data_IF_327286982137
#
_entry.id   IF_327286982137
#
_cell.length_a   1.000
_cell.length_b   1.000
_cell.length_c   1.000
_cell.angle_alpha   90.00
_cell.angle_beta   90.00
_cell.angle_gamma   90.00
#
_symmetry.space_group_name_H-M   'P 1'
#
loop_
_entity.id
_entity.type
_entity.pdbx_description
1 polymer ?
#
# COMPACT_ATOMS: atom_id res chain seq x y z
N UNK A 1 -18.63 4.79 6.88
CA UNK A 1 -17.11 4.58 7.27
C UNK A 1 -16.52 3.18 7.57
N UNK A 2 -17.47 2.55 8.34
CA UNK A 2 -17.74 1.13 8.49
C UNK A 2 -17.48 0.15 7.56
N UNK A 3 -18.91 0.35 6.82
CA UNK A 3 -19.07 -0.12 5.29
C UNK A 3 -17.86 -0.64 4.37
N UNK A 4 -17.75 0.79 4.16
CA UNK A 4 -16.11 0.58 3.42
C UNK A 4 -14.72 0.27 4.00
N UNK A 5 -14.49 -0.12 5.37
CA UNK A 5 -13.69 -0.41 5.75
C UNK A 5 -13.71 -2.05 6.02
N UNK A 6 -15.13 -2.60 6.12
CA UNK A 6 -15.66 -4.17 6.05
C UNK A 6 -14.85 -4.38 4.47
N UNK A 7 -15.43 -4.05 3.52
CA UNK A 7 -15.16 -4.47 2.64
C UNK A 7 -13.81 -4.16 1.78
N UNK A 8 -13.03 -2.96 2.14
CA UNK A 8 -11.73 -3.09 2.05
C UNK A 8 -10.75 -4.39 3.06
N UNK A 9 -11.01 -4.95 4.19
CA UNK A 9 -10.81 -5.76 4.97
C UNK A 9 -10.77 -7.09 3.95
N UNK A 10 -12.59 -7.11 3.60
CA UNK A 10 -12.73 -8.64 3.18
C UNK A 10 -11.75 -8.93 1.87
N UNK A 11 -11.57 -8.19 1.09
CA UNK A 11 -10.48 -8.15 -0.20
C UNK A 11 -9.35 -8.75 -0.31
N UNK A 12 -9.09 -9.84 -0.91
CA UNK A 12 -7.58 -10.58 -0.81
C UNK A 12 -6.89 -9.48 -1.07
N UNK A 13 -5.90 -9.53 -0.59
CA UNK A 13 -4.59 -8.77 -0.82
C UNK A 13 -3.68 -9.23 -1.46
N UNK A 14 -3.09 -8.36 -2.92
CA UNK A 14 -1.79 -9.01 -3.65
C UNK A 14 -0.73 -10.41 -2.81
N UNK A 15 -0.45 -11.16 -3.39
CA UNK A 15 0.70 -11.86 -3.02
C UNK A 15 1.47 -11.23 -2.25
N UNK A 16 2.22 -11.71 -0.91
CA UNK A 16 3.40 -11.00 -0.42
C UNK A 16 2.49 -9.71 0.69
N UNK A 17 1.74 -9.30 0.66
CA UNK A 17 1.41 -8.32 1.07
C UNK A 17 0.72 -8.97 2.81
N UNK A 18 1.77 -8.11 3.63
CA UNK A 18 1.44 -8.73 5.14
C UNK A 18 -0.49 -7.93 5.52
N UNK A 19 -0.58 -8.89 6.38
CA UNK A 19 -2.05 -9.46 6.95
C UNK A 19 -2.22 -8.09 8.31
N UNK A 20 -1.00 -8.06 9.01
CA UNK A 20 -1.34 -7.11 10.12
C UNK A 20 -1.12 -5.63 9.93
N UNK A 21 -1.81 -4.34 10.09
CA UNK A 21 -1.87 -3.09 9.80
C UNK A 21 -0.21 -2.25 9.90
N UNK A 22 0.06 -2.47 10.90
CA UNK A 22 1.74 -1.27 10.89
C UNK A 22 2.45 -2.48 9.71
N UNK A 23 2.57 -3.64 9.77
CA UNK A 23 3.62 -3.81 8.79
C UNK A 23 2.87 -3.78 7.21
N UNK A 24 1.43 -3.67 7.15
CA UNK A 24 0.90 -3.15 5.54
C UNK A 24 1.30 -1.69 4.75
N UNK A 25 1.12 -1.27 6.14
CA UNK A 25 1.04 0.75 5.64
C UNK A 25 2.42 0.49 5.10
N UNK A 26 3.79 0.08 5.55
CA UNK A 26 5.02 -0.22 5.37
C UNK A 26 5.28 -1.09 4.44
N UNK A 27 4.48 -1.79 3.52
CA UNK A 27 4.16 -2.57 2.45
C UNK A 27 3.72 -1.30 1.41
N UNK A 28 2.64 -0.86 1.48
CA UNK A 28 1.86 -0.01 1.01
C UNK A 28 2.95 1.50 0.52
N UNK A 29 3.33 1.50 1.68
CA UNK A 29 4.77 2.87 1.07
C UNK A 29 5.19 2.54 0.28
N UNK A 30 5.90 1.42 0.49
CA UNK A 30 7.10 0.62 0.10
C UNK A 30 6.99 0.83 -1.73
N UNK A 31 5.64 0.15 -1.70
CA UNK A 31 4.91 0.16 -2.92
C UNK A 31 4.35 1.31 -3.91
N UNK A 32 3.87 1.92 -3.31
CA UNK A 32 3.38 3.89 -4.12
C UNK A 32 4.68 4.08 -4.25
N UNK A 33 5.47 4.34 -3.75
CA UNK A 33 7.20 4.83 -3.71
C UNK A 33 7.62 4.69 -4.87
N UNK A 34 7.77 3.05 -4.74
CA UNK A 34 8.42 2.63 -5.99
C UNK A 34 8.14 2.97 -7.37
N UNK A 35 6.56 3.34 -7.33
CA UNK A 35 5.90 3.52 -8.40
C UNK A 35 5.95 4.51 -8.79
N UNK A 36 6.19 5.53 -8.04
CA UNK A 36 6.27 7.25 -8.37
C UNK A 36 8.00 7.19 -8.71
N UNK A 37 8.54 6.58 -8.52
CA UNK A 37 10.04 6.52 -8.49
C UNK A 37 10.33 5.81 -9.70
N UNK A 38 9.85 4.86 -9.93
CA UNK A 38 9.57 4.50 -11.48
C UNK A 38 9.10 5.70 -12.65
N UNK A 39 8.00 6.10 -11.98
CA UNK A 39 7.41 7.11 -13.02
C UNK A 39 8.19 8.66 -13.50
N UNK A 40 9.38 8.83 -12.46
CA UNK A 40 10.11 10.04 -12.45
C UNK A 40 11.24 9.76 -13.64
N UNK A 41 11.39 8.71 -13.37
CA UNK A 41 12.15 7.92 -14.28
C UNK A 41 12.21 8.26 -15.76
N UNK A 42 10.89 7.97 -16.11
CA UNK A 42 10.54 7.99 -17.11
C UNK A 42 10.52 9.11 -18.28
N UNK A 43 10.96 9.16 -19.63
CA UNK A 43 11.50 9.89 -20.20
C UNK A 43 10.27 10.68 -20.99
N UNK A 44 9.11 10.11 -21.41
CA UNK A 44 7.98 10.37 -22.20
C UNK A 44 7.30 10.50 -21.53
N UNK A 45 6.55 10.98 -20.20
CA UNK A 45 5.81 11.49 -19.51
C UNK A 45 4.33 12.09 -19.85
N UNK A 46 3.51 11.55 -20.38
CA UNK A 46 1.89 12.43 -20.20
C UNK A 46 1.56 13.10 -19.16
N UNK A 47 0.95 13.81 -19.05
CA UNK A 47 0.11 14.86 -18.12
C UNK A 47 -0.27 14.13 -16.98
N UNK A 48 -1.02 12.98 -17.09
CA UNK A 48 -1.68 11.72 -16.30
C UNK A 48 -0.60 10.69 -16.20
N UNK A 49 0.32 10.96 -16.30
CA UNK A 49 1.60 10.12 -15.62
C UNK A 49 2.14 10.92 -14.40
N UNK A 50 2.25 12.46 -14.72
CA UNK A 50 2.65 13.02 -14.07
C UNK A 50 2.37 13.40 -12.75
N UNK A 51 0.61 13.50 -12.84
CA UNK A 51 -0.25 13.59 -12.04
C UNK A 51 -0.21 11.96 -10.95
N UNK A 52 -0.11 11.14 -11.53
CA UNK A 52 -0.30 10.09 -10.70
C UNK A 52 1.35 10.08 -10.00
N UNK A 53 2.21 10.45 -10.56
CA UNK A 53 3.38 10.52 -9.66
C UNK A 53 3.34 11.35 -8.56
N UNK A 54 2.42 12.39 -8.62
CA UNK A 54 2.10 13.22 -7.43
C UNK A 54 1.30 12.74 -6.67
N UNK A 55 0.53 12.15 -6.89
CA UNK A 55 -0.50 11.79 -6.18
C UNK A 55 -0.02 10.73 -5.17
N UNK A 56 0.94 9.51 -5.84
CA UNK A 56 1.71 8.24 -5.38
C UNK A 56 2.47 9.23 -4.39
N UNK A 57 3.44 10.20 -4.26
CA UNK A 57 4.04 11.08 -3.64
C UNK A 57 3.33 11.63 -2.17
N UNK A 58 2.26 11.58 -2.30
CA UNK A 58 0.88 12.45 -1.26
C UNK A 58 0.67 11.03 -0.79
N UNK A 59 0.33 10.10 -1.59
CA UNK A 59 -0.26 8.69 -0.37
C UNK A 59 1.45 8.16 0.21
N UNK A 60 2.23 8.30 -0.44
CA UNK A 60 3.60 7.67 0.42
C UNK A 60 4.05 8.84 1.79
N UNK A 61 3.76 10.13 1.66
CA UNK A 61 3.68 11.26 2.61
C UNK A 61 3.22 11.00 3.96
N UNK A 62 1.50 10.37 3.30
CA UNK A 62 0.76 10.37 4.64
C UNK A 62 1.03 9.09 5.35
N UNK A 63 1.36 8.25 4.23
CA UNK A 63 1.73 6.84 5.26
C UNK A 63 3.01 6.73 6.22
N UNK A 64 3.69 7.58 5.49
CA UNK A 64 5.06 7.96 6.44
C UNK A 64 4.49 8.23 7.84
N UNK A 65 3.79 9.26 7.65
CA UNK A 65 3.50 10.28 9.12
C UNK A 65 2.90 9.05 9.84
N UNK A 66 1.55 8.55 9.29
CA UNK A 66 1.25 7.47 9.86
C UNK A 66 1.73 6.21 10.95
N UNK A 67 3.06 5.79 10.19
CA UNK A 67 4.15 5.07 10.37
C UNK A 67 4.97 5.86 11.49
N UNK A 68 5.36 6.68 11.59
CA UNK A 68 5.69 7.86 12.82
C UNK A 68 5.21 7.58 13.77
N UNK A 69 3.41 7.92 13.69
CA UNK A 69 3.01 8.36 14.56
C UNK A 69 2.93 6.71 15.70
N UNK A 70 2.71 5.76 14.87
CA UNK A 70 2.33 4.58 15.45
C UNK A 70 3.87 3.82 16.16
N UNK A 71 4.59 4.59 15.42
CA UNK A 71 6.41 3.51 15.93
C UNK A 71 6.54 3.60 17.49
N UNK A 72 6.35 4.52 18.42
CA UNK A 72 6.56 4.25 19.89
C UNK A 72 5.37 3.07 20.41
N UNK A 73 4.46 2.69 19.83
CA UNK A 73 3.90 1.81 20.06
C UNK A 73 4.16 0.00 19.45
N UNK A 74 4.87 0.23 18.98
CA UNK A 74 5.11 -1.02 18.29
C UNK A 74 6.05 -2.55 18.78
N UNK A 75 6.12 -3.33 18.84
CA UNK A 75 6.88 -3.86 19.40
C UNK A 75 7.65 -4.37 18.67
N UNK A 76 9.23 -4.49 18.90
CA UNK A 76 10.68 -5.02 18.25
C UNK A 76 10.17 -6.43 16.83
N UNK A 77 9.00 -7.13 17.16
CA UNK A 77 8.54 -8.13 16.03
C UNK A 77 7.72 -7.06 15.14
N UNK A 78 6.91 -6.30 15.40
CA UNK A 78 6.17 -5.77 14.50
C UNK A 78 7.21 -4.94 13.49
N UNK A 79 7.94 -4.27 14.16
CA UNK A 79 8.80 -3.16 13.31
C UNK A 79 9.78 -3.78 12.64
N UNK A 80 10.08 -5.62 12.94
CA UNK A 80 10.81 -5.99 12.07
C UNK A 80 9.91 -6.59 10.79
N UNK A 81 8.88 -7.40 10.85
CA UNK A 81 7.89 -7.12 10.05
C UNK A 81 7.59 -5.88 8.83
N UNK A 82 7.50 -5.04 9.64
CA UNK A 82 7.27 -3.54 8.56
C UNK A 82 8.46 -3.83 7.57
N UNK A 83 10.03 -3.46 8.01
CA UNK A 83 11.05 -3.59 7.26
C UNK A 83 11.46 -4.60 5.96
N UNK A 84 10.57 -5.99 6.72
CA UNK A 84 10.32 -6.81 5.25
C UNK A 84 9.56 -6.61 4.60
N UNK A 85 8.73 -6.17 5.05
CA UNK A 85 7.25 -6.05 3.87
C UNK A 85 7.86 -5.03 3.10
N UNK A 86 8.36 -3.82 3.80
CA UNK A 86 8.96 -2.55 2.71
C UNK A 86 10.07 -2.47 1.82
N UNK A 87 10.70 -3.94 2.73
CA UNK A 87 12.06 -4.53 1.64
C UNK A 87 11.46 -5.69 0.34
N UNK A 88 10.25 -6.32 0.54
CA UNK A 88 9.94 -7.02 -0.48
C UNK A 88 8.87 -6.10 -1.52
N UNK A 89 8.33 -5.20 -0.86
CA UNK A 89 7.64 -4.44 -2.40
C UNK A 89 8.62 -3.65 -2.95
N UNK A 90 10.23 -3.09 -2.12
CA UNK A 90 10.85 -2.11 -3.30
C UNK A 90 11.61 -3.59 -3.99
N UNK A 91 11.76 -4.47 -3.89
CA UNK A 91 12.18 -5.79 -4.46
C UNK A 91 11.54 -6.10 -5.93
N UNK A 92 10.23 -5.58 -5.93
CA UNK A 92 9.23 -5.55 -7.11
C UNK A 92 9.54 -4.87 -8.03
N UNK A 93 10.23 -3.69 -7.52
CA UNK A 93 10.34 -2.51 -8.14
C UNK A 93 11.97 -2.64 -8.99
N UNK A 94 12.88 -2.73 -8.11
CA UNK A 94 14.14 -2.53 -8.61
C UNK A 94 14.57 -3.11 -9.82
N UNK A 95 14.30 -4.25 -10.26
CA UNK A 95 14.47 -4.72 -11.77
C UNK A 95 13.80 -3.72 -12.80
N UNK A 96 13.09 -3.06 -12.15
CA UNK A 96 12.76 -2.08 -13.08
C UNK A 96 13.41 -0.46 -12.94
N UNK A 97 13.74 -0.20 -11.69
CA UNK A 97 14.53 0.87 -11.60
C UNK A 97 15.92 0.90 -12.35
N UNK A 98 16.22 -0.37 -12.51
CA UNK A 98 17.43 -0.67 -13.17
C UNK A 98 17.70 -0.99 -14.68
N UNK A 99 16.48 -1.39 -15.34
CA UNK A 99 16.45 -1.68 -16.11
C UNK A 99 16.87 -0.27 -17.19
N UNK A 100 17.49 -0.71 -18.72
CA UNK A 100 17.64 0.35 -19.45
C UNK A 100 16.18 0.15 -20.43
N UNK A 101 15.26 -0.69 -20.62
CA UNK A 101 14.21 -1.18 -21.88
C UNK A 101 13.34 0.55 -21.14
N UNK A 102 13.34 1.22 -21.84
CA UNK A 102 11.98 2.20 -21.35
C UNK A 102 10.80 1.68 -21.69
N UNK A 103 10.65 1.09 -23.01
CA UNK A 103 9.19 0.57 -23.28
C UNK A 103 8.77 -0.43 -22.27
N UNK A 104 9.56 -1.14 -21.66
CA UNK A 104 9.59 -2.56 -20.11
C UNK A 104 8.90 -1.57 -19.16
N UNK A 105 9.82 -0.34 -18.81
CA UNK A 105 9.40 0.39 -17.71
C UNK A 105 7.98 1.40 -18.10
N UNK A 106 7.82 1.93 -18.95
CA UNK A 106 6.54 2.85 -19.20
C UNK A 106 5.36 2.04 -19.39
N UNK A 107 5.33 0.19 -19.91
CA UNK A 107 5.05 -0.36 -19.79
C UNK A 107 4.35 -0.80 -17.84
N UNK A 108 5.18 -1.39 -17.40
CA UNK A 108 5.24 -1.69 -15.98
C UNK A 108 4.27 -0.35 -15.06
N UNK A 109 4.92 0.86 -15.39
CA UNK A 109 4.41 2.00 -15.07
C UNK A 109 2.60 2.54 -15.16
N UNK A 110 2.25 1.84 -16.08
CA UNK A 110 1.08 1.90 -16.29
C UNK A 110 0.25 1.00 -16.37
N UNK A 111 0.54 -0.11 -16.13
CA UNK A 111 0.00 -1.66 -15.24
C UNK A 111 -0.66 -1.37 -14.02
N UNK A 112 -0.06 -0.43 -12.86
CA UNK A 112 -0.16 -0.08 -11.65
C UNK A 112 -1.27 0.26 -11.42
N UNK A 113 -2.94 -0.47 -11.16
CA UNK A 113 -3.57 -0.18 -10.97
C UNK A 113 -3.96 0.79 -9.36
N UNK A 114 -3.04 0.78 -8.61
CA UNK A 114 -3.03 1.72 -7.47
C UNK A 114 -3.21 0.37 -5.80
N UNK A 115 -3.30 0.74 -4.93
CA UNK A 115 -3.01 0.41 -3.94
C UNK A 115 -4.21 -0.60 -3.25
N UNK A 116 -4.67 -1.39 -2.62
CA UNK A 116 -5.56 -2.17 -2.07
C UNK A 116 -6.17 -1.10 -0.62
N UNK A 117 -7.31 -0.98 -1.29
CA UNK A 117 -8.37 -0.55 -0.07
C UNK A 117 -8.01 -0.37 1.03
N UNK A 118 -7.50 -1.72 1.62
CA UNK A 118 -7.04 -1.81 3.25
C UNK A 118 -6.00 -1.18 3.67
N UNK A 119 -4.50 -0.15 2.72
CA UNK A 119 -3.94 0.41 3.14
C UNK A 119 -4.04 1.90 3.51
N UNK A 120 -5.33 2.28 2.98
CA UNK A 120 -5.25 3.40 3.38
C UNK A 120 -6.68 3.50 5.04
N UNK A 121 -6.75 2.40 4.54
CA UNK A 121 -7.75 2.11 6.69
C UNK A 121 -6.74 2.22 7.50
N UNK A 122 -5.88 0.97 6.96
CA UNK A 122 -4.91 0.65 7.46
C UNK A 122 -3.73 1.34 8.17
N UNK A 123 -3.68 2.53 7.59
CA UNK A 123 -3.14 3.76 7.95
C UNK A 123 -3.51 4.51 8.79
N UNK A 124 -5.31 4.39 8.72
CA UNK A 124 -5.77 5.40 9.53
C UNK A 124 -5.72 4.64 10.99
N UNK A 125 -6.43 3.32 11.17
CA UNK A 125 -5.71 2.71 12.05
C UNK A 125 -4.84 2.70 13.06
N UNK A 126 -3.85 2.57 12.45
CA UNK A 126 -2.45 2.55 12.96
C UNK A 126 -1.85 4.14 14.01
N UNK A 127 -2.29 5.12 12.78
CA UNK A 127 -2.52 6.85 13.52
C UNK A 127 -3.21 6.91 14.48
N UNK A 128 -4.36 5.95 14.83
CA UNK A 128 -5.22 6.56 15.83
C UNK A 128 -5.33 5.05 16.60
N UNK A 129 -4.23 4.64 16.54
CA UNK A 129 -4.00 3.51 17.81
C UNK A 129 -5.54 2.26 17.65
N UNK A 130 -6.07 2.27 16.74
CA UNK A 130 -7.21 0.97 17.21
C UNK A 130 -6.77 -0.06 16.37
N UNK A 131 -7.30 -0.78 17.73
CA UNK A 131 -6.33 -2.22 17.80
C UNK A 131 -7.69 -3.36 18.13
N UNK A 132 -8.83 -2.66 17.90
CA UNK A 132 -10.23 -3.45 17.61
C UNK A 132 -10.13 -4.27 16.45
N UNK A 133 -10.60 -5.74 16.34
CA UNK A 133 -10.57 -5.97 15.11
C UNK A 133 -11.46 -5.48 13.67
N UNK A 134 -10.94 -4.80 12.47
CA UNK A 134 -12.13 -4.05 12.11
C UNK A 134 -13.21 -4.51 11.78
N UNK A 135 -13.92 -4.39 11.12
CA UNK A 135 -15.72 -4.85 10.84
C UNK A 135 -15.74 -5.52 9.64
N UNK A 136 -16.35 -6.81 9.72
CA UNK A 136 -16.82 -7.67 8.39
C UNK A 136 -17.68 -7.16 8.00
N UNK A 137 -18.17 -7.80 6.74
CA UNK A 137 -19.18 -7.73 5.79
C UNK A 137 -20.63 -8.21 6.50
N UNK A 138 -20.46 -9.11 7.59
CA UNK A 138 -21.67 -9.25 8.22
C UNK A 138 -22.01 -8.39 9.44
N UNK A 139 -20.86 -7.58 10.16
CA UNK A 139 -21.54 -6.03 10.97
C UNK A 139 -21.65 -5.79 10.78
N UNK A 140 -21.68 -5.05 9.29
CA UNK A 140 -22.38 -3.92 8.59
C UNK A 140 -23.49 -4.31 7.72
N UNK A 141 -24.24 -5.31 7.91
CA UNK A 141 -25.28 -6.04 7.58
C UNK A 141 -25.08 -6.20 5.61
N UNK A 142 -24.09 -6.35 5.24
CA UNK A 142 -23.55 -7.16 4.26
C UNK A 142 -24.10 -8.70 4.19
N UNK A 143 -24.09 -9.30 2.85
CA UNK A 143 -23.80 -11.22 3.00
C UNK A 143 -22.46 -11.24 2.76
N UNK A 144 -21.83 -12.09 3.29
CA UNK A 144 -20.35 -12.35 3.06
C UNK A 144 -20.74 -13.61 1.80
N UNK A 145 -19.02 -13.48 1.08
CA UNK A 145 -19.29 -14.39 -0.06
C UNK A 145 -19.39 -15.87 0.42
N UNK A 146 -19.80 -16.18 0.02
CA UNK A 146 -20.19 -18.16 -0.05
C UNK A 146 -18.79 -18.85 -0.12
N UNK A 147 -18.07 -19.57 0.80
CA UNK A 147 -17.19 -19.69 1.18
C UNK A 147 -17.26 -21.21 -0.58
N UNK A 148 -16.19 -21.25 -1.33
CA UNK A 148 -16.44 -22.15 -1.96
C UNK A 148 -15.65 -23.38 -1.50
#
# INVERSE_FOLDING_TARGET
MRTREAIAYSNTLPRGAPTQDYPLVAWCDALVTGHADLGETLTNRSPEDTELVRLGRLEAQDFRSALAAAEPRQTAASKAAAQQAAAAAKAQWAPLLASQDEAARSQSFGLFYGLPGRCEHAARRIRNNITTPPATPADVGLEEPAAN
#
